data_IF_512655816055
#
_entry.id   IF_512655816055
#
_cell.length_a   1.000
_cell.length_b   1.000
_cell.length_c   1.000
_cell.angle_alpha   90.00
_cell.angle_beta   90.00
_cell.angle_gamma   90.00
#
_symmetry.space_group_name_H-M   'P 1'
#
loop_
_entity.id
_entity.type
_entity.pdbx_description
1 polymer ?
#
# COMPACT_ATOMS: atom_id res chain seq x y z
N UNK A 1 8.76 2.57 -15.76
CA UNK A 1 8.49 1.51 -15.07
C UNK A 1 9.13 0.95 -14.34
N UNK A 2 8.92 0.77 -12.62
CA UNK A 2 9.74 0.83 -11.84
C UNK A 2 9.29 -0.96 -11.90
N UNK A 3 10.72 -1.08 -11.25
CA UNK A 3 10.98 -2.71 -11.27
C UNK A 3 10.89 -3.04 -9.99
N UNK A 4 10.77 -4.24 -9.56
CA UNK A 4 11.16 -5.03 -7.75
C UNK A 4 12.99 -5.73 -7.88
N UNK A 5 13.24 -5.06 -6.98
CA UNK A 5 14.46 -5.41 -6.76
C UNK A 5 14.65 -6.85 -5.96
N UNK A 6 13.51 -7.65 -5.55
CA UNK A 6 12.98 -8.87 -5.11
C UNK A 6 11.31 -8.67 -4.90
N UNK A 7 11.03 -10.06 -5.40
CA UNK A 7 9.68 -10.25 -5.09
C UNK A 7 9.21 -11.41 -4.33
N UNK A 8 7.95 -11.59 -3.81
CA UNK A 8 7.23 -12.62 -3.01
C UNK A 8 7.02 -13.71 -3.87
N UNK A 9 6.70 -15.21 -3.55
CA UNK A 9 6.45 -15.97 -4.46
C UNK A 9 4.70 -15.85 -4.71
N UNK A 10 4.78 -16.25 -6.16
CA UNK A 10 3.97 -16.14 -6.87
C UNK A 10 2.48 -16.29 -6.16
N UNK A 11 1.45 -15.57 -6.78
CA UNK A 11 -0.11 -15.73 -5.83
C UNK A 11 -1.16 -16.19 -7.35
N UNK A 12 -1.96 -16.83 -7.10
CA UNK A 12 -2.76 -17.23 -7.62
C UNK A 12 -4.28 -15.93 -7.40
N UNK A 13 -4.85 -15.85 -8.70
CA UNK A 13 -6.56 -15.47 -8.67
C UNK A 13 -7.15 -15.85 -7.77
N UNK A 14 -6.94 -16.95 -7.26
CA UNK A 14 -7.75 -17.88 -5.92
C UNK A 14 -7.38 -17.29 -4.65
N UNK A 15 -6.23 -17.31 -4.41
CA UNK A 15 -5.61 -16.46 -3.21
C UNK A 15 -5.57 -15.40 -2.99
N UNK A 16 -5.63 -14.40 -4.32
CA UNK A 16 -6.55 -12.88 -4.14
C UNK A 16 -7.71 -12.43 -3.85
N UNK A 17 -8.58 -13.63 -4.38
CA UNK A 17 -9.97 -13.63 -4.11
C UNK A 17 -10.18 -14.46 -2.65
N UNK A 18 -9.54 -15.71 -1.76
CA UNK A 18 -9.39 -15.96 -1.01
C UNK A 18 -8.73 -14.64 0.38
N UNK A 19 -8.19 -13.65 0.17
CA UNK A 19 -7.85 -12.82 1.20
C UNK A 19 -9.07 -11.71 0.89
N UNK A 20 -9.20 -10.77 -0.71
CA UNK A 20 -10.55 -10.24 -0.20
C UNK A 20 -11.88 -11.36 0.10
N UNK A 21 -12.12 -11.99 0.53
CA UNK A 21 -13.03 -12.90 1.29
C UNK A 21 -13.10 -12.63 2.86
N UNK A 22 -11.81 -12.74 3.01
CA UNK A 22 -11.63 -13.08 4.47
C UNK A 22 -11.66 -11.99 4.72
N UNK A 23 -11.23 -10.93 4.29
CA UNK A 23 -11.15 -9.17 4.67
C UNK A 23 -12.33 -8.90 4.44
N UNK A 24 -13.08 -9.13 4.00
CA UNK A 24 -14.55 -8.40 3.26
C UNK A 24 -14.03 -6.95 2.22
N UNK A 25 -12.81 -7.26 1.99
CA UNK A 25 -12.89 -6.20 0.54
C UNK A 25 -12.84 -6.41 -0.72
N UNK A 26 -12.59 -5.31 -1.82
CA UNK A 26 -12.50 -5.61 -3.46
C UNK A 26 -11.28 -5.03 -3.73
N UNK A 27 -10.34 -5.56 -4.12
CA UNK A 27 -9.15 -4.69 -4.54
C UNK A 27 -9.70 -4.30 -5.93
N UNK A 28 -8.86 -3.21 -5.99
CA UNK A 28 -9.17 -2.85 -7.85
C UNK A 28 -8.10 -3.30 -8.75
N UNK A 29 -8.80 -3.66 -9.63
CA UNK A 29 -8.00 -4.51 -10.64
C UNK A 29 -6.39 -4.54 -10.68
N UNK A 30 -5.89 -3.08 -10.69
CA UNK A 30 -4.81 -2.15 -10.73
C UNK A 30 -3.80 -3.29 -9.88
N UNK A 31 -4.28 -3.22 -8.55
CA UNK A 31 -3.78 -3.97 -8.02
C UNK A 31 -3.48 -5.42 -7.55
N UNK A 32 -5.16 -5.73 -8.12
CA UNK A 32 -4.84 -7.74 -8.48
C UNK A 32 -3.55 -7.88 -9.81
N UNK A 33 -3.66 -7.08 -10.58
CA UNK A 33 -2.83 -7.31 -11.86
C UNK A 33 -1.60 -7.22 -10.83
N UNK A 34 -0.94 -5.88 -10.11
CA UNK A 34 0.14 -6.22 -9.55
C UNK A 34 0.77 -7.53 -8.72
N UNK A 35 -0.41 -7.81 -7.61
CA UNK A 35 -0.12 -8.80 -6.90
C UNK A 35 0.10 -10.01 -7.56
N UNK A 36 -0.65 -10.48 -8.86
CA UNK A 36 -0.10 -11.80 -9.93
C UNK A 36 1.13 -11.17 -10.36
N UNK A 37 1.70 -10.65 -10.65
CA UNK A 37 2.94 -9.98 -11.35
C UNK A 37 3.95 -9.85 -10.49
N UNK A 38 3.84 -9.55 -9.25
CA UNK A 38 5.16 -9.42 -7.97
C UNK A 38 4.55 -9.91 -6.91
N UNK A 39 3.50 -9.94 -6.53
CA UNK A 39 2.54 -10.49 -4.72
C UNK A 39 3.39 -9.48 -4.22
N UNK A 40 3.67 -7.84 -4.37
CA UNK A 40 4.70 -7.13 -3.05
C UNK A 40 6.41 -7.57 -3.40
N UNK A 41 6.85 -7.14 -2.14
CA UNK A 41 8.14 -7.28 -2.41
C UNK A 41 9.14 -5.99 -2.05
N UNK A 42 10.13 -6.15 -2.59
CA UNK A 42 11.14 -4.88 -2.49
C UNK A 42 11.28 -4.04 -3.90
N UNK A 43 10.38 -2.91 -4.12
CA UNK A 43 10.97 -2.06 -5.18
C UNK A 43 12.49 -1.78 -5.53
N UNK A 44 12.88 -1.10 -6.31
CA UNK A 44 14.15 -0.92 -6.85
C UNK A 44 13.97 0.89 -6.93
N UNK A 45 13.01 1.30 -7.74
CA UNK A 45 12.70 2.68 -6.94
C UNK A 45 12.05 2.71 -6.16
N UNK A 46 12.05 3.39 -4.86
CA UNK A 46 11.77 3.46 -3.71
C UNK A 46 10.93 4.52 -3.17
N UNK A 47 11.37 5.75 -3.70
CA UNK A 47 11.48 7.02 -2.97
C UNK A 47 10.02 7.76 -3.65
N UNK A 48 9.43 8.35 -2.52
CA UNK A 48 8.11 9.05 -3.39
C UNK A 48 7.97 10.55 -2.26
N UNK A 49 7.17 11.34 -2.85
CA UNK A 49 7.10 12.64 -2.07
C UNK A 49 5.68 12.63 -1.74
N UNK A 50 5.57 12.99 -0.54
CA UNK A 50 4.36 13.39 0.35
C UNK A 50 3.93 14.68 -0.06
N UNK A 51 4.46 15.68 0.20
CA UNK A 51 4.47 17.04 0.11
C UNK A 51 5.57 18.15 -0.22
N UNK A 52 5.06 19.02 -0.59
CA UNK A 52 6.26 20.25 -0.49
C UNK A 52 6.42 20.55 1.12
N UNK A 53 5.74 20.67 2.21
CA UNK A 53 5.75 20.86 3.22
C UNK A 53 6.26 19.16 4.25
N UNK A 54 6.02 18.32 3.83
CA UNK A 54 6.71 16.69 4.49
C UNK A 54 7.33 16.15 3.99
N UNK A 55 7.96 16.68 2.97
CA UNK A 55 9.42 16.56 1.79
C UNK A 55 9.09 14.59 1.32
N UNK A 56 9.80 13.83 2.00
CA UNK A 56 9.40 12.58 0.79
C UNK A 56 9.47 11.20 1.85
N UNK A 57 9.76 10.36 1.20
CA UNK A 57 9.52 8.69 2.43
C UNK A 57 10.12 8.10 1.37
N UNK A 58 10.37 7.02 1.43
CA UNK A 58 10.06 5.41 0.34
C UNK A 58 9.64 4.38 1.20
N UNK A 59 9.00 3.54 0.02
CA UNK A 59 8.73 2.51 0.47
C UNK A 59 9.66 1.35 0.58
N UNK A 60 9.50 1.08 1.92
CA UNK A 60 10.38 -0.07 2.15
C UNK A 60 9.95 -1.41 1.72
N UNK A 61 9.14 -1.79 2.20
CA UNK A 61 8.27 -3.36 1.49
C UNK A 61 6.55 -2.89 1.24
N UNK A 62 6.49 -3.71 -0.03
CA UNK A 62 4.87 -3.81 -0.79
C UNK A 62 4.66 -4.96 -0.26
N UNK A 63 3.58 -5.31 0.42
CA UNK A 63 3.05 -6.67 1.63
C UNK A 63 2.26 -7.26 0.38
N UNK A 64 2.95 -8.34 0.37
CA UNK A 64 2.04 -9.41 -0.56
C UNK A 64 1.19 -10.30 0.17
N UNK A 65 0.78 -11.41 -0.55
CA UNK A 65 -0.36 -12.63 0.26
C UNK A 65 0.44 -13.46 0.00
N UNK A 66 0.47 -14.56 1.87
CA UNK A 66 1.11 -15.90 1.55
C UNK A 66 1.80 -15.75 3.22
N UNK A 67 2.84 -16.31 3.23
CA UNK A 67 3.40 -16.92 4.31
C UNK A 67 4.91 -16.07 4.93
N UNK A 68 4.46 -14.54 4.66
CA UNK A 68 5.70 -13.90 5.06
C UNK A 68 5.47 -13.15 6.17
N UNK A 69 6.33 -13.07 6.99
CA UNK A 69 6.43 -11.97 8.42
C UNK A 69 5.38 -10.95 8.53
N UNK A 70 5.09 -10.14 7.57
CA UNK A 70 4.30 -8.89 7.24
C UNK A 70 3.75 -9.29 5.76
N UNK A 71 2.70 -9.76 6.05
CA UNK A 71 2.44 -10.20 4.89
C UNK A 71 0.56 -9.61 4.83
N UNK A 72 -0.23 -9.10 3.54
CA UNK A 72 -1.52 -8.10 3.77
C UNK A 72 -2.30 -9.02 4.91
N UNK A 73 -2.66 -10.16 4.71
CA UNK A 73 -3.83 -10.12 5.73
C UNK A 73 -3.40 -10.15 7.68
N UNK A 74 -1.63 -10.17 7.33
CA UNK A 74 -1.34 -9.92 8.96
C UNK A 74 -1.84 -8.39 9.15
N UNK A 75 -1.54 -7.75 8.44
CA UNK A 75 -1.22 -6.18 8.45
C UNK A 75 -2.62 -5.81 8.67
N UNK A 76 -3.30 -5.89 7.75
CA UNK A 76 -5.14 -5.76 7.43
C UNK A 76 -5.41 -6.12 9.09
N UNK A 77 -5.42 -7.22 9.63
CA UNK A 77 -5.59 -7.03 11.40
C UNK A 77 -5.52 -6.79 12.20
N UNK A 78 -3.76 -6.11 11.93
CA UNK A 78 -3.08 -5.17 12.50
C UNK A 78 -3.66 -3.76 13.06
N UNK A 79 -3.93 -3.47 11.63
CA UNK A 79 -4.46 -2.03 11.68
C UNK A 79 -6.13 -1.89 11.30
N UNK A 80 -6.91 -3.15 11.68
CA UNK A 80 -8.36 -2.90 11.47
C UNK A 80 -9.01 -1.76 12.89
N UNK A 81 -9.50 -0.89 12.96
CA UNK A 81 -10.03 0.18 13.94
C UNK A 81 -9.14 1.59 13.82
N UNK A 82 -7.45 1.10 13.28
CA UNK A 82 -6.52 2.38 13.29
C UNK A 82 -6.49 3.17 11.98
N UNK A 83 -6.94 1.90 11.12
CA UNK A 83 -6.90 3.54 9.53
C UNK A 83 -8.84 3.02 9.18
N UNK A 84 -8.88 4.35 8.62
CA UNK A 84 -10.13 4.31 8.22
C UNK A 84 -10.83 3.39 6.96
N UNK A 85 -12.09 2.75 7.58
CA UNK A 85 -12.45 1.20 6.86
C UNK A 85 -12.19 0.78 5.39
N UNK A 86 -12.51 2.41 4.48
CA UNK A 86 -12.48 1.96 3.03
C UNK A 86 -10.86 1.86 2.48
N UNK A 87 -10.35 1.79 3.67
CA UNK A 87 -8.04 1.67 3.03
C UNK A 87 -7.88 0.20 3.81
N UNK A 88 -7.33 -0.01 3.01
CA UNK A 88 -6.10 -1.05 3.25
C UNK A 88 -4.60 -0.72 3.45
N UNK A 89 -3.53 -1.07 3.91
CA UNK A 89 -2.23 -0.81 4.44
C UNK A 89 -1.83 -2.05 3.08
N UNK A 90 -0.51 -1.40 1.98
CA UNK A 90 -0.45 -2.01 0.98
C UNK A 90 1.19 -2.08 0.77
N UNK A 91 1.92 -1.19 1.94
CA UNK A 91 3.51 -0.83 2.07
C UNK A 91 3.41 -0.19 3.17
N UNK A 92 4.65 0.01 3.82
CA UNK A 92 5.31 0.66 4.80
C UNK A 92 6.39 1.24 4.51
N UNK A 93 7.08 2.31 5.07
CA UNK A 93 8.16 3.17 5.49
C UNK A 93 9.33 2.48 6.26
N UNK A 94 10.44 2.77 6.53
CA UNK A 94 11.21 2.08 7.55
C UNK A 94 10.68 3.29 8.70
N UNK A 95 10.23 4.06 8.77
CA UNK A 95 10.01 4.93 10.19
C UNK A 95 8.40 4.35 10.47
N UNK A 96 8.06 3.44 9.98
CA UNK A 96 6.58 2.46 10.42
C UNK A 96 5.25 3.28 9.95
N UNK A 97 5.09 4.28 9.01
CA UNK A 97 4.32 4.75 8.42
C UNK A 97 3.87 3.73 7.50
N UNK A 98 2.39 3.97 6.97
CA UNK A 98 1.91 2.98 6.16
C UNK A 98 1.63 3.53 4.70
N UNK A 99 1.99 3.04 3.29
CA UNK A 99 1.18 3.42 1.96
C UNK A 99 -0.15 2.75 2.23
N UNK A 100 -1.11 3.75 2.19
CA UNK A 100 -2.80 2.82 1.50
C UNK A 100 -3.14 3.18 0.31
N UNK A 101 -3.72 2.00 0.42
CA UNK A 101 -4.87 1.83 -1.01
C UNK A 101 -6.09 1.98 -0.77
N UNK A 102 -6.71 3.12 -1.40
CA UNK A 102 -8.18 2.93 -1.25
C UNK A 102 -9.32 2.18 -1.65
N UNK A 103 -10.02 1.24 -1.18
CA UNK A 103 -10.98 -0.49 -1.78
C UNK A 103 -12.32 0.10 -1.75
N UNK A 104 -12.86 1.19 -1.59
CA UNK A 104 -14.05 1.18 -1.39
C UNK A 104 -14.61 3.11 -1.78
N UNK A 105 -15.82 2.92 -2.27
CA UNK A 105 -15.86 4.60 -2.27
C UNK A 105 -15.28 5.03 -3.37
N UNK A 106 -15.56 6.95 -2.92
CA UNK A 106 -14.40 7.81 -3.83
C UNK A 106 -12.86 7.94 -3.39
N UNK A 107 -12.73 6.89 -2.42
CA UNK A 107 -11.02 6.14 -2.86
C UNK A 107 -10.90 5.44 -3.00
N UNK A 108 -11.62 4.58 -4.27
CA UNK A 108 -11.16 3.28 -4.85
C UNK A 108 -10.15 3.53 -5.79
N UNK A 109 -9.20 2.99 -5.92
CA UNK A 109 -7.60 3.39 -6.51
C UNK A 109 -6.71 4.01 -5.70
N UNK A 110 -7.24 5.27 -5.26
CA UNK A 110 -5.99 6.44 -4.82
C UNK A 110 -4.90 5.75 -3.34
N UNK A 111 -4.21 6.21 -3.46
CA UNK A 111 -3.23 6.25 -3.20
C UNK A 111 -2.72 7.14 -1.89
N UNK A 112 -2.49 6.90 -0.63
CA UNK A 112 -2.47 7.73 0.58
C UNK A 112 -1.34 7.33 1.23
N UNK A 113 -0.26 7.84 1.78
CA UNK A 113 0.81 7.74 3.09
C UNK A 113 -0.21 8.34 4.33
N UNK A 114 -0.17 7.39 5.20
CA UNK A 114 -0.80 7.76 6.48
C UNK A 114 0.79 7.99 7.81
N UNK A 115 0.51 8.95 7.93
CA UNK A 115 1.62 9.25 9.77
C UNK A 115 1.38 8.97 10.93
N UNK A 116 1.35 7.56 11.31
CA UNK A 116 1.04 7.11 12.44
C UNK A 116 0.80 7.88 13.92
N UNK A 117 2.25 8.65 13.82
CA UNK A 117 2.44 9.36 14.95
C UNK A 117 1.81 10.37 15.17
N UNK A 118 1.24 10.92 14.23
CA UNK A 118 0.07 11.88 14.50
C UNK A 118 -0.96 11.62 14.79
N UNK A 119 -1.38 12.39 15.82
CA UNK A 119 -3.18 12.32 16.24
C UNK A 119 -3.43 13.41 15.82
N UNK A 120 -4.85 12.82 14.69
CA UNK A 120 -5.57 14.17 13.76
C UNK A 120 -6.72 14.21 14.46
N UNK A 121 -6.63 16.05 14.02
CA UNK A 121 -7.97 16.56 14.48
C UNK A 121 -9.15 15.93 13.97
N UNK A 122 -9.02 15.58 12.56
CA UNK A 122 -9.80 15.28 11.26
C UNK A 122 -9.36 13.68 11.21
N UNK A 123 -10.06 12.81 11.01
CA UNK A 123 -9.53 11.30 10.78
C UNK A 123 -9.01 11.26 9.56
N UNK A 124 -8.55 12.18 8.58
CA UNK A 124 -7.65 12.37 7.97
C UNK A 124 -7.15 13.33 7.14
N UNK A 125 -6.55 13.62 8.75
CA UNK A 125 -5.45 15.10 9.02
C UNK A 125 -4.02 14.46 8.79
N UNK A 126 -3.90 13.44 9.09
CA UNK A 126 -2.15 12.42 9.40
C UNK A 126 -2.16 11.90 7.54
N UNK A 127 -3.36 12.05 6.59
CA UNK A 127 -3.15 10.85 5.27
C UNK A 127 -2.83 12.12 4.03
N UNK A 128 -1.76 11.61 3.45
CA UNK A 128 -1.39 12.87 2.24
C UNK A 128 -1.75 11.67 0.91
N UNK A 129 -2.10 12.23 0.39
CA UNK A 129 -2.62 11.56 -1.27
C UNK A 129 -1.46 11.61 -1.80
N UNK A 130 -0.78 10.75 -2.29
CA UNK A 130 0.05 10.24 -3.02
C UNK A 130 0.15 10.03 -4.44
N UNK A 131 -1.38 9.35 -4.98
CA UNK A 131 -1.57 9.22 -6.47
C UNK A 131 -3.16 8.79 -6.74
N UNK A 132 -4.02 9.33 -7.86
CA UNK A 132 -5.17 9.08 -7.75
C UNK A 132 -5.18 7.64 -8.34
N UNK A 133 -3.90 6.91 -8.57
CA UNK A 133 -4.28 5.31 -8.98
C UNK A 133 -2.85 4.51 -8.49
N UNK A 134 -3.35 3.23 -8.19
CA UNK A 134 -2.22 2.35 -7.69
C UNK A 134 -0.73 2.58 -8.88
N UNK A 135 -1.34 2.46 -10.16
CA UNK A 135 -0.22 2.36 -11.06
C UNK A 135 0.61 3.41 -11.41
N UNK A 136 0.05 4.66 -10.71
CA UNK A 136 0.37 6.05 -10.97
C UNK A 136 1.47 6.15 -9.88
N UNK A 137 1.10 5.66 -8.61
CA UNK A 137 1.71 5.79 -7.69
C UNK A 137 3.34 4.72 -7.91
N UNK A 138 3.23 3.52 -7.89
CA UNK A 138 3.96 2.62 -8.54
C UNK A 138 4.82 3.12 -9.64
N UNK A 139 4.14 3.70 -10.76
CA UNK A 139 5.21 4.05 -11.89
C UNK A 139 6.03 5.53 -11.31
N UNK A 140 5.73 6.38 -10.61
CA UNK A 140 6.02 7.12 -10.06
C UNK A 140 7.14 7.31 -8.84
N UNK A 141 7.78 6.12 -8.58
CA UNK A 141 8.69 5.95 -7.69
C UNK A 141 9.84 5.91 -8.17
N UNK A 142 11.24 6.68 -7.45
CA UNK A 142 11.87 6.96 -7.97
C UNK A 142 13.42 6.47 -7.31
N UNK A 143 14.42 6.62 -7.85
CA UNK A 143 15.77 6.64 -6.59
C UNK A 143 16.21 8.06 -6.33
N UNK A 144 16.63 8.09 -4.75
CA UNK A 144 16.71 9.09 -4.20
C UNK A 144 18.26 9.88 -4.51
N UNK A 145 18.79 10.61 -4.89
CA UNK A 145 19.66 11.45 -4.87
C UNK A 145 20.85 10.79 -3.97
#
# INVERSE_FOLDING_TARGET
MTKMLSENPKVSLQDIKQFEQECDVTLPKQYVDFLLEYNGGFPQESSFKISDDEGESLVNKFYGIGDMKSNLGKVFEVLEGEIPEDFISIANDPAGNEILLGVNGDFQGKVYFWIHDIEPEDEMDNMFILADSFVEFFNNLYESE
#
